data_IF_103010752976
#
_entry.id   IF_103010752976
#
_cell.length_a   1.000
_cell.length_b   1.000
_cell.length_c   1.000
_cell.angle_alpha   90.00
_cell.angle_beta   90.00
_cell.angle_gamma   90.00
#
_symmetry.space_group_name_H-M   'P 1'
#
loop_
_entity.id
_entity.type
_entity.pdbx_description
1 polymer ?
#
# COMPACT_ATOMS: atom_id res chain seq x y z
N UNK A 1 -14.68 1.26 5.36
CA UNK A 1 -13.38 2.38 5.32
C UNK A 1 -12.89 2.58 4.05
N UNK A 2 -13.07 4.26 3.93
CA UNK A 2 -12.60 5.04 2.82
C UNK A 2 -11.30 5.35 2.45
N UNK A 3 -10.64 4.96 3.13
CA UNK A 3 -9.18 4.69 2.72
C UNK A 3 -9.22 3.43 2.16
N UNK A 4 -9.42 2.22 2.44
CA UNK A 4 -9.98 0.58 2.00
C UNK A 4 -10.45 0.64 1.01
N UNK A 5 -11.51 1.74 0.39
CA UNK A 5 -12.32 1.84 -1.13
C UNK A 5 -11.67 2.50 -2.14
N UNK A 6 -10.62 3.43 -1.32
CA UNK A 6 -9.70 3.84 -2.56
C UNK A 6 -8.26 3.01 -3.18
N UNK A 7 -8.10 2.42 -2.23
CA UNK A 7 -7.15 1.43 -2.39
C UNK A 7 -7.39 0.02 -3.58
N UNK A 8 -8.48 -0.55 -3.05
CA UNK A 8 -9.16 -1.46 -3.91
C UNK A 8 -9.40 -1.23 -5.25
N UNK A 9 -10.20 0.04 -5.85
CA UNK A 9 -10.62 0.67 -6.83
C UNK A 9 -9.54 1.56 -7.44
N UNK A 10 -8.44 2.05 -7.06
CA UNK A 10 -6.91 2.74 -7.78
C UNK A 10 -6.14 1.20 -8.55
N UNK A 11 -6.73 0.05 -7.07
CA UNK A 11 -5.65 -0.96 -7.79
C UNK A 11 -5.93 -1.87 -9.27
N UNK A 12 -7.40 -2.17 -8.63
CA UNK A 12 -8.31 -1.99 -10.05
C UNK A 12 -8.34 -1.73 -11.02
N UNK A 13 -8.59 -0.47 -11.32
CA UNK A 13 -8.50 0.83 -12.19
C UNK A 13 -7.06 0.63 -12.93
N UNK A 14 -5.88 -0.08 -12.20
CA UNK A 14 -4.79 0.06 -13.29
C UNK A 14 -4.45 -1.19 -13.43
N UNK A 15 -5.22 -2.24 -13.42
CA UNK A 15 -4.99 -3.65 -14.33
C UNK A 15 -5.15 -4.67 -13.04
N UNK A 16 -4.75 -4.19 -11.96
CA UNK A 16 -4.19 -4.92 -10.67
C UNK A 16 -5.83 -5.57 -10.03
N UNK A 17 -5.33 -7.15 -9.37
CA UNK A 17 -6.15 -7.78 -8.43
C UNK A 17 -5.62 -7.21 -6.94
N UNK A 18 -6.43 -6.93 -6.08
CA UNK A 18 -5.96 -6.38 -4.88
C UNK A 18 -6.15 -7.06 -3.97
N UNK A 19 -4.91 -7.76 -2.96
CA UNK A 19 -5.38 -8.50 -2.23
C UNK A 19 -5.21 -8.15 -0.23
N UNK A 20 -5.94 -8.43 0.81
CA UNK A 20 -5.43 -8.25 1.83
C UNK A 20 -4.37 -9.02 2.29
N UNK A 21 -3.28 -8.69 2.98
CA UNK A 21 -2.19 -8.72 3.48
C UNK A 21 -1.87 -8.41 4.82
N UNK A 22 -1.69 -9.26 5.83
CA UNK A 22 -1.55 -8.88 7.14
C UNK A 22 0.43 -9.18 7.19
N UNK A 23 0.39 -8.23 7.47
CA UNK A 23 2.18 -8.20 7.41
C UNK A 23 2.44 -8.60 9.14
N UNK A 24 3.15 -9.66 9.68
CA UNK A 24 3.38 -10.95 10.77
C UNK A 24 4.30 -10.24 11.21
N UNK A 25 5.22 -8.92 10.65
CA UNK A 25 6.26 -8.32 10.97
C UNK A 25 5.93 -7.38 11.80
N UNK A 26 6.63 -6.44 12.29
CA UNK A 26 6.49 -4.93 12.65
C UNK A 26 7.02 -3.66 12.23
N UNK A 27 6.06 -3.08 11.91
CA UNK A 27 5.86 -1.87 11.42
C UNK A 27 5.68 -0.36 12.42
N UNK A 28 6.03 0.91 11.94
CA UNK A 28 5.66 1.57 12.29
C UNK A 28 4.28 2.22 12.48
N UNK A 29 3.27 1.36 11.72
CA UNK A 29 1.93 1.13 11.97
C UNK A 29 1.80 0.59 13.81
N UNK A 30 2.41 -0.40 13.78
CA UNK A 30 2.14 -0.61 15.74
C UNK A 30 2.69 0.79 16.19
N UNK A 31 3.26 0.93 16.42
CA UNK A 31 3.47 2.39 16.92
C UNK A 31 2.79 2.98 17.01
N UNK A 32 2.56 3.95 15.88
CA UNK A 32 1.21 5.36 15.81
C UNK A 32 -0.02 4.65 15.89
N UNK A 33 -0.55 3.53 15.61
CA UNK A 33 -1.57 2.77 16.44
C UNK A 33 -2.30 3.49 17.64
N UNK A 34 -1.41 3.13 19.09
CA UNK A 34 -1.82 3.49 20.12
C UNK A 34 -2.09 5.32 19.97
N UNK A 35 -0.90 6.11 19.44
CA UNK A 35 -1.24 7.62 19.21
C UNK A 35 -2.57 7.94 18.34
N UNK A 36 -2.78 7.33 17.85
CA UNK A 36 -3.77 7.48 16.42
C UNK A 36 -4.94 6.69 16.27
N UNK A 37 -5.76 6.82 17.63
CA UNK A 37 -6.48 5.50 17.40
C UNK A 37 -7.92 5.16 16.51
N UNK A 38 -8.00 6.25 15.91
CA UNK A 38 -9.08 6.67 14.83
C UNK A 38 -8.81 6.96 13.54
N UNK A 39 -7.39 6.90 13.28
CA UNK A 39 -7.11 7.03 11.67
C UNK A 39 -7.04 5.77 10.82
N UNK A 40 -7.55 5.42 10.20
CA UNK A 40 -7.25 4.49 9.29
C UNK A 40 -5.86 4.33 8.69
N UNK A 41 -5.58 3.41 8.96
CA UNK A 41 -3.76 3.04 8.24
C UNK A 41 -3.98 2.26 7.44
N UNK A 42 -2.60 1.58 6.57
CA UNK A 42 -2.57 0.69 5.20
C UNK A 42 -1.07 0.93 5.27
N UNK A 43 -0.72 -0.23 4.64
CA UNK A 43 0.48 -0.59 4.22
C UNK A 43 0.37 -0.40 2.69
N UNK A 44 1.13 -0.19 1.94
CA UNK A 44 1.35 0.16 0.28
C UNK A 44 2.54 0.05 -0.22
N UNK A 45 2.96 -0.75 -0.88
CA UNK A 45 4.22 -0.45 -1.82
C UNK A 45 4.19 -1.97 -3.32
N UNK A 46 5.35 -1.26 -4.32
CA UNK A 46 5.54 -2.30 -5.28
C UNK A 46 6.63 -3.25 -4.48
N UNK A 47 6.56 -4.33 -4.61
CA UNK A 47 8.48 -5.22 -4.36
C UNK A 47 7.39 -6.20 -3.20
N UNK A 48 8.80 -7.33 -3.24
CA UNK A 48 8.52 -8.94 -2.86
C UNK A 48 9.00 -8.45 -1.56
N UNK A 49 8.53 -8.39 0.02
CA UNK A 49 8.93 -8.29 0.81
C UNK A 49 9.92 -9.87 1.45
N UNK A 50 9.56 -11.07 0.66
CA UNK A 50 10.72 -11.41 0.90
C UNK A 50 11.81 -11.78 1.02
N UNK A 51 12.54 -10.43 -0.51
CA UNK A 51 13.61 -9.65 -0.36
C UNK A 51 13.82 -8.55 0.57
N UNK A 52 13.28 -8.68 1.63
CA UNK A 52 13.90 -7.79 2.46
C UNK A 52 14.93 -8.11 3.45
N UNK A 53 16.01 -6.89 3.18
CA UNK A 53 17.30 -7.43 4.04
C UNK A 53 18.23 -8.11 3.33
N UNK A 54 18.11 -8.97 2.07
CA UNK A 54 18.78 -9.87 1.74
C UNK A 54 19.62 -8.71 0.50
N UNK A 55 20.80 -9.42 -0.04
CA UNK A 55 21.97 -9.04 -0.72
C UNK A 55 21.44 -8.47 -2.48
N UNK A 56 20.36 -9.22 -2.64
CA UNK A 56 19.89 -9.39 -3.72
C UNK A 56 18.36 -8.53 -3.47
N UNK A 57 18.61 -7.62 -2.58
CA UNK A 57 17.13 -6.73 -2.93
C UNK A 57 16.96 -5.65 -4.11
N UNK A 58 16.14 -6.24 -4.75
CA UNK A 58 15.93 -5.43 -6.24
C UNK A 58 14.14 -5.18 -6.45
N UNK A 59 13.82 -4.34 -7.48
CA UNK A 59 12.39 -4.01 -7.45
C UNK A 59 12.23 -4.46 -9.05
N UNK A 60 11.05 -4.57 -9.37
CA UNK A 60 10.68 -4.37 -10.76
C UNK A 60 10.43 -3.07 -11.25
N UNK A 61 10.95 -2.38 -12.02
CA UNK A 61 10.40 -0.99 -12.79
C UNK A 61 9.03 -0.06 -13.04
N UNK A 62 8.65 -1.66 -13.63
CA UNK A 62 7.87 -1.41 -14.33
C UNK A 62 6.24 -1.89 -12.99
N UNK A 63 6.75 -2.86 -12.05
CA UNK A 63 5.40 -2.68 -10.34
C UNK A 63 6.13 -1.07 -9.85
N UNK A 64 7.17 -0.69 -9.71
CA UNK A 64 7.36 0.54 -9.23
C UNK A 64 6.47 1.69 -10.06
N UNK A 65 6.32 1.45 -10.96
CA UNK A 65 6.00 2.88 -12.16
C UNK A 65 4.32 2.69 -12.24
N UNK A 66 3.83 1.65 -11.80
CA UNK A 66 2.22 1.14 -11.80
C UNK A 66 2.16 1.40 -10.46
N UNK A 67 3.04 1.13 -9.24
CA UNK A 67 2.49 1.52 -7.55
C UNK A 67 2.33 2.66 -7.91
N UNK A 68 2.90 4.37 -8.21
CA UNK A 68 3.39 5.01 -7.87
C UNK A 68 2.00 5.61 -8.66
N UNK A 69 1.63 5.23 -10.15
CA UNK A 69 -0.08 5.57 -10.53
C UNK A 69 -1.17 4.53 -9.56
N UNK A 70 -0.64 3.75 -9.19
CA UNK A 70 -2.20 3.47 -7.86
C UNK A 70 -2.06 4.60 -7.16
N UNK A 71 -1.19 4.74 -6.15
CA UNK A 71 -1.23 5.64 -5.11
C UNK A 71 -1.41 7.01 -5.61
N UNK A 72 -1.11 7.57 -7.11
CA UNK A 72 -1.81 8.84 -6.77
C UNK A 72 -3.35 8.95 -7.02
N UNK A 73 -3.77 7.75 -7.48
CA UNK A 73 -4.93 7.71 -8.15
C UNK A 73 -5.62 7.31 -6.56
N UNK A 74 -5.69 6.93 -5.46
CA UNK A 74 -6.01 6.56 -4.44
C UNK A 74 -6.16 8.17 -3.82
N UNK A 75 -4.98 8.64 -3.50
CA UNK A 75 -5.00 10.27 -3.25
C UNK A 75 -6.26 10.89 -3.80
N UNK A 76 -6.30 10.85 -5.08
CA UNK A 76 -7.15 11.61 -5.84
C UNK A 76 -8.55 11.45 -5.26
N UNK A 77 -8.91 10.02 -5.32
CA UNK A 77 -10.31 9.63 -4.64
C UNK A 77 -10.47 9.76 -3.49
N UNK A 78 -9.66 10.14 -2.28
CA UNK A 78 -9.71 10.66 -1.65
C UNK A 78 -10.02 11.89 -0.43
N UNK A 79 -9.58 12.42 -1.77
CA UNK A 79 -9.54 14.06 -1.94
C UNK A 79 -10.97 14.85 -2.64
N UNK A 80 -11.45 13.82 -3.27
CA UNK A 80 -12.91 14.06 -4.27
C UNK A 80 -14.13 13.71 -3.42
N UNK A 81 -14.29 12.90 -1.89
CA UNK A 81 -15.17 12.41 -1.10
C UNK A 81 -14.92 13.26 -0.38
#
# INVERSE_FOLDING_TARGET
>A
NPLVRAFLQSIRAAGGEPRFVVKTGTADMNVVAPHWPNTPVVAYGPGDSSLDHTPQEHIDLQEYGQAIGVLREVLTRLMQG
#
